data_IF_356739400773
#
_entry.id   IF_356739400773
#
_cell.length_a   1.000
_cell.length_b   1.000
_cell.length_c   1.000
_cell.angle_alpha   90.00
_cell.angle_beta   90.00
_cell.angle_gamma   90.00
#
_symmetry.space_group_name_H-M   'P 1'
#
loop_
_entity.id
_entity.type
_entity.pdbx_description
1 polymer ?
#
# COMPACT_ATOMS: atom_id res chain seq x y z
N UNK A 1 5.84 -6.07 16.55
CA UNK A 1 5.41 -5.36 16.06
C UNK A 1 4.37 -5.31 14.62
N UNK A 2 3.19 -4.90 14.06
CA UNK A 2 1.97 -4.81 13.38
C UNK A 2 2.55 -4.67 11.96
N UNK A 3 2.37 -5.26 11.19
CA UNK A 3 2.57 -5.05 9.71
C UNK A 3 2.02 -3.53 9.22
N UNK A 4 1.62 -2.94 9.97
CA UNK A 4 0.52 -1.33 10.20
C UNK A 4 2.03 -0.77 10.60
N UNK A 5 2.42 -1.00 11.94
CA UNK A 5 3.06 0.13 12.03
C UNK A 5 4.72 -0.08 11.23
N UNK A 6 5.30 -1.25 11.10
CA UNK A 6 5.96 -1.33 9.69
C UNK A 6 6.33 -0.81 8.59
N UNK A 7 5.15 -0.55 7.88
CA UNK A 7 4.94 -0.38 6.76
C UNK A 7 4.83 1.27 6.87
N UNK A 8 3.99 1.83 7.83
CA UNK A 8 3.66 3.14 7.76
C UNK A 8 5.15 3.73 8.22
N UNK A 9 5.84 3.30 9.14
CA UNK A 9 7.39 3.71 9.04
C UNK A 9 8.36 3.82 7.90
N UNK A 10 7.87 2.79 7.35
CA UNK A 10 8.87 2.75 5.91
C UNK A 10 8.08 3.79 4.64
N UNK A 11 6.98 3.85 4.94
CA UNK A 11 6.18 5.08 4.09
C UNK A 11 6.60 6.35 4.45
N UNK A 12 6.47 6.91 6.15
CA UNK A 12 7.11 7.76 6.71
C UNK A 12 8.32 8.45 6.09
N UNK A 13 9.28 7.48 5.87
CA UNK A 13 10.33 7.79 5.09
C UNK A 13 10.53 8.64 3.99
N UNK A 14 9.74 8.17 3.00
CA UNK A 14 9.28 9.10 1.88
C UNK A 14 7.96 10.05 1.40
N UNK A 15 7.90 10.73 2.89
CA UNK A 15 6.81 11.29 2.43
C UNK A 15 7.45 13.39 2.08
N UNK A 16 6.75 13.55 0.98
CA UNK A 16 7.09 14.59 0.28
C UNK A 16 6.43 15.52 0.02
N UNK A 17 5.91 16.66 0.86
CA UNK A 17 4.89 17.77 1.35
C UNK A 17 4.16 18.26 -0.19
N UNK A 18 5.18 18.86 -1.08
CA UNK A 18 4.68 19.15 -2.38
C UNK A 18 4.06 18.10 -3.20
N UNK A 19 4.34 16.88 -3.09
CA UNK A 19 3.96 15.91 -3.73
C UNK A 19 2.66 15.48 -2.90
N UNK A 20 2.60 15.58 -2.15
CA UNK A 20 1.20 15.66 -1.17
C UNK A 20 0.46 16.65 -1.51
N UNK A 21 0.39 17.90 -1.81
CA UNK A 21 -0.19 18.85 -1.83
C UNK A 21 -0.92 18.65 -3.59
N UNK A 22 0.51 18.32 -4.47
CA UNK A 22 -0.02 17.88 -5.78
C UNK A 22 -1.04 16.47 -5.81
N UNK A 23 -0.90 16.02 -5.23
CA UNK A 23 -1.77 14.81 -5.36
C UNK A 23 -2.99 15.23 -4.74
N UNK A 24 -3.27 16.05 -3.71
CA UNK A 24 -4.77 15.88 -2.65
C UNK A 24 -5.00 17.00 -3.67
N UNK A 25 -4.72 17.88 -4.93
CA UNK A 25 -5.30 18.43 -5.90
C UNK A 25 -5.69 17.51 -6.88
N UNK A 26 -5.09 16.14 -7.14
CA UNK A 26 -5.56 15.56 -8.39
C UNK A 26 -6.51 14.29 -7.88
N UNK A 27 -6.46 14.08 -6.14
CA UNK A 27 -7.48 13.10 -5.87
C UNK A 27 -8.36 14.11 -5.14
N UNK A 28 -9.38 15.20 -5.38
CA UNK A 28 -10.25 15.65 -4.32
C UNK A 28 -11.51 14.31 -3.68
N UNK A 29 -11.55 15.01 -2.71
CA UNK A 29 -12.62 14.41 -2.22
C UNK A 29 -12.17 12.76 -1.64
N UNK A 30 -10.74 12.64 -1.18
CA UNK A 30 -10.34 11.01 -1.26
C UNK A 30 -10.88 10.49 0.06
N UNK A 31 -11.69 9.09 0.03
CA UNK A 31 -12.12 8.87 1.35
C UNK A 31 -10.86 8.71 2.08
N UNK A 32 -9.62 8.08 1.76
CA UNK A 32 -8.27 7.96 3.22
C UNK A 32 -7.86 9.38 2.69
N UNK A 33 -7.30 9.34 3.79
CA UNK A 33 -5.63 10.40 4.20
C UNK A 33 -4.78 10.19 2.89
N UNK A 34 -4.20 11.33 2.57
CA UNK A 34 -3.18 10.91 1.38
C UNK A 34 -1.41 10.99 2.34
N UNK A 35 -0.30 10.29 2.27
CA UNK A 35 1.21 10.89 2.97
C UNK A 35 2.20 11.48 1.91
N UNK A 36 1.33 11.39 0.75
CA UNK A 36 2.23 12.40 -0.39
C UNK A 36 3.85 11.29 -0.55
N UNK A 37 3.44 10.45 -1.11
CA UNK A 37 4.61 8.91 -1.73
C UNK A 37 4.79 8.70 -2.70
N UNK A 38 5.49 8.99 -3.95
CA UNK A 38 5.79 8.38 -4.70
C UNK A 38 5.97 7.02 -5.38
N UNK A 39 4.84 7.11 -6.22
CA UNK A 39 4.67 5.12 -6.51
C UNK A 39 6.27 4.22 -6.74
N UNK A 40 7.35 4.87 -7.54
CA UNK A 40 8.12 4.19 -7.45
C UNK A 40 8.97 3.93 -6.03
N UNK A 41 8.59 4.64 -4.81
CA UNK A 41 9.10 4.19 -3.31
C UNK A 41 8.20 3.38 -2.53
N UNK A 42 6.76 3.07 -3.22
CA UNK A 42 5.61 2.25 -3.02
C UNK A 42 5.93 0.79 -3.51
N UNK A 43 6.17 1.04 -4.71
CA UNK A 43 6.63 -0.33 -5.73
C UNK A 43 8.13 -0.77 -5.10
N UNK A 44 9.30 -0.19 -4.45
CA UNK A 44 9.75 -0.57 -3.85
C UNK A 44 9.30 -1.31 -2.86
N UNK A 45 8.59 -0.75 -1.50
CA UNK A 45 8.24 -1.34 -0.52
C UNK A 45 7.64 -3.06 -0.77
N UNK A 46 6.69 -2.64 -1.71
CA UNK A 46 5.93 -4.03 -1.75
C UNK A 46 6.69 -5.00 -2.52
N UNK A 47 7.76 -4.83 -3.00
CA UNK A 47 8.72 -6.14 -3.21
C UNK A 47 9.12 -6.36 -2.56
N UNK A 48 9.66 -5.32 -1.47
CA UNK A 48 10.63 -5.86 -0.41
C UNK A 48 9.51 -7.12 0.64
N UNK A 49 8.21 -6.55 0.81
CA UNK A 49 7.65 -7.19 1.89
C UNK A 49 7.06 -8.50 0.59
N UNK A 50 6.61 -8.61 -0.50
CA UNK A 50 6.54 -9.62 -1.11
C UNK A 50 7.74 -10.41 -1.02
N UNK A 51 8.88 -10.58 -0.55
CA UNK A 51 10.11 -11.91 -0.68
C UNK A 51 10.24 -12.08 1.09
N UNK A 52 9.45 -11.42 2.13
CA UNK A 52 9.75 -11.57 2.92
C UNK A 52 8.76 -11.94 4.02
N UNK A 53 7.44 -11.66 3.50
CA UNK A 53 6.55 -11.61 4.66
C UNK A 53 5.00 -13.22 3.35
N UNK A 54 4.73 -13.80 4.17
CA UNK A 54 3.77 -14.36 3.92
C UNK A 54 2.28 -13.73 3.33
N UNK A 55 2.19 -14.07 2.39
CA UNK A 55 1.19 -13.40 1.53
C UNK A 55 -0.39 -13.74 1.94
N UNK A 56 -0.79 -14.63 2.03
CA UNK A 56 -2.10 -14.99 2.52
C UNK A 56 -2.68 -14.01 4.09
N UNK A 57 -1.15 -14.32 5.17
CA UNK A 57 -1.34 -13.47 6.40
C UNK A 57 -1.42 -12.22 6.30
N UNK A 58 -0.31 -11.46 5.44
CA UNK A 58 -0.27 -9.89 4.62
C UNK A 58 -1.41 -9.62 4.43
N UNK A 59 -2.37 -10.38 3.30
CA UNK A 59 -3.63 -9.43 3.12
C UNK A 59 -4.19 -9.51 4.35
N UNK A 60 -4.59 -10.72 4.99
CA UNK A 60 -5.60 -10.82 5.87
C UNK A 60 -5.34 -10.06 7.14
N UNK A 61 -3.85 -9.89 7.84
CA UNK A 61 -3.58 -8.66 8.74
C UNK A 61 -3.41 -7.40 8.71
N UNK A 62 -3.10 -6.87 7.11
CA UNK A 62 -2.77 -5.57 7.08
C UNK A 62 -4.37 -4.88 6.40
N UNK A 63 -4.35 -4.26 7.47
CA UNK A 63 -6.08 -3.10 6.87
C UNK A 63 -5.14 -1.85 7.00
N UNK A 64 -5.61 -0.98 5.21
CA UNK A 64 -4.99 -0.15 4.78
C UNK A 64 -6.07 1.58 5.33
N UNK A 65 -5.25 2.03 5.66
CA UNK A 65 -5.73 3.40 6.66
C UNK A 65 -5.51 4.96 5.43
N UNK A 66 -4.20 4.97 4.56
CA UNK A 66 -3.33 6.09 3.81
C UNK A 66 -3.69 5.20 2.50
N UNK A 67 -3.89 6.74 1.50
CA UNK A 67 -3.99 5.91 0.27
C UNK A 67 -2.67 5.45 -0.49
N UNK A 68 -1.77 5.77 0.42
CA UNK A 68 -0.61 4.71 -0.11
C UNK A 68 -0.42 3.02 0.46
N UNK A 69 -0.97 3.19 1.28
CA UNK A 69 -1.33 1.74 1.89
C UNK A 69 -2.03 1.00 1.09
N UNK A 70 -3.40 1.12 0.29
CA UNK A 70 -4.09 0.68 -0.28
C UNK A 70 -3.70 0.48 -1.85
N UNK A 71 -2.50 1.85 -2.29
CA UNK A 71 -1.77 1.45 -3.26
C UNK A 71 -0.70 0.17 -3.04
N UNK A 72 -0.04 0.34 -2.06
CA UNK A 72 1.15 -0.65 -1.87
C UNK A 72 0.60 -1.96 -1.84
N UNK A 73 -0.86 -2.66 -1.48
CA UNK A 73 -1.60 -3.35 -1.28
C UNK A 73 -2.12 -4.08 -2.28
N UNK A 74 -2.78 -3.40 -3.33
CA UNK A 74 -2.96 -3.98 -4.60
C UNK A 74 -1.34 -3.85 -5.54
N UNK A 75 -0.50 -3.46 -5.70
CA UNK A 75 1.02 -3.53 -5.81
C UNK A 75 1.09 -5.18 -5.49
N UNK A 76 1.48 -5.04 -3.85
CA UNK A 76 1.95 -6.23 -3.31
C UNK A 76 0.68 -7.57 -3.68
N UNK A 77 -0.16 -7.37 -4.33
CA UNK A 77 -1.13 -8.49 -4.63
C UNK A 77 -0.67 -9.09 -6.14
N UNK A 78 -0.77 -8.01 -7.26
CA UNK A 78 -0.47 -8.30 -8.00
C UNK A 78 1.51 -9.00 -8.51
N UNK A 79 1.71 -8.68 -7.49
CA UNK A 79 3.54 -9.15 -7.41
C UNK A 79 3.44 -10.68 -7.45
N UNK A 80 2.22 -11.07 -6.61
CA UNK A 80 2.00 -12.44 -6.37
C UNK A 80 2.05 -13.71 -7.31
N UNK A 81 1.49 -12.53 -8.85
CA UNK A 81 1.11 -13.30 -9.65
C UNK A 81 0.16 -14.48 -9.81
N UNK A 82 -0.83 -14.29 -8.95
CA UNK A 82 -1.94 -15.42 -8.69
C UNK A 82 -3.07 -15.05 -9.12
N UNK A 83 -3.62 -15.03 -9.77
CA UNK A 83 -4.83 -15.04 -10.34
C UNK A 83 -5.96 -15.03 -9.29
N UNK A 84 -5.84 -16.60 -8.90
CA UNK A 84 -7.54 -16.83 -7.84
C UNK A 84 -7.01 -16.37 -6.24
N UNK A 85 -5.86 -15.75 -5.83
CA UNK A 85 -5.45 -15.00 -4.64
C UNK A 85 -6.44 -13.67 -5.35
N UNK A 86 -6.04 -12.85 -5.95
CA UNK A 86 -6.72 -11.55 -6.93
C UNK A 86 -8.07 -11.83 -6.68
N UNK A 87 -8.76 -12.50 -7.47
CA UNK A 87 -9.85 -12.88 -7.61
C UNK A 87 -10.84 -12.83 -5.91
N UNK A 88 -10.21 -13.38 -5.24
CA UNK A 88 -10.27 -14.22 -4.04
C UNK A 88 -10.28 -12.65 -2.96
N UNK A 89 -9.47 -12.09 -2.71
CA UNK A 89 -9.32 -10.61 -2.26
C UNK A 89 -10.39 -9.87 -3.05
N UNK A 90 -10.50 -9.49 -3.97
CA UNK A 90 -11.35 -8.11 -4.91
C UNK A 90 -12.66 -8.65 -4.31
N UNK A 91 -13.27 -10.46 -4.07
CA UNK A 91 -14.85 -10.32 -3.54
C UNK A 91 -14.64 -10.49 -2.20
N UNK A 92 -13.99 -9.71 -1.13
CA UNK A 92 -13.70 -9.49 0.34
C UNK A 92 -13.44 -8.29 0.70
N UNK A 93 -13.77 -6.91 -0.63
CA UNK A 93 -13.42 -5.57 -0.38
C UNK A 93 -14.88 -5.25 -0.21
#
# INVERSE_FOLDING_TARGET
>A
MSYQNEILEKLNKFRDKKYLEFSQKLIPNANASILGVKIPYIKKIAKEISKNYNAEMFLSLYEPKFHEEYLLKAIFLNLQKNINLEISYAKNL
#
